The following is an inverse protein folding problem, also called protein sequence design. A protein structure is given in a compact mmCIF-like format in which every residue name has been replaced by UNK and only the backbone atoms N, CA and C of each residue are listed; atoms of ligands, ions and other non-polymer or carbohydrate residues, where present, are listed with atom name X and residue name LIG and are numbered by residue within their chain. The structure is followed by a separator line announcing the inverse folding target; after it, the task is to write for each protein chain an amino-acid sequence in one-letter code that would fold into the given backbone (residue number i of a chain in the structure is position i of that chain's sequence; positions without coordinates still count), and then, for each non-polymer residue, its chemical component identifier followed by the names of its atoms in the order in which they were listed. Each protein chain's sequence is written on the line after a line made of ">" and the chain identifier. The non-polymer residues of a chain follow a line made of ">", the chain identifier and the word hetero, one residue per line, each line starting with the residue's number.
data_IF_535708360074
#
_entry.id   IF_535708360074
#
_cell.length_a   1.000
_cell.length_b   1.000
_cell.length_c   1.000
_cell.angle_alpha   90.00
_cell.angle_beta   90.00
_cell.angle_gamma   90.00
#
_symmetry.space_group_name_H-M   'P 1'
#
loop_
_entity.id
_entity.type
_entity.pdbx_description
1 polymer ?
#
# COMPACT_ATOMS: atom_id res chain seq x y z
N UNK A 1 -16.30 -17.48 -18.00
CA UNK A 1 -14.99 -16.72 -18.13
C UNK A 1 -14.62 -15.35 -17.96
N UNK A 2 -13.63 -15.35 -17.57
CA UNK A 2 -13.27 -13.58 -17.48
C UNK A 2 -13.07 -12.70 -18.52
N UNK A 3 -13.50 -13.16 -19.49
CA UNK A 3 -13.93 -12.54 -20.41
C UNK A 3 -15.50 -12.02 -20.96
N UNK A 4 -16.12 -12.80 -19.82
CA UNK A 4 -17.29 -11.97 -19.38
C UNK A 4 -17.63 -10.85 -17.97
N UNK A 5 -16.36 -11.01 -17.39
CA UNK A 5 -16.18 -10.13 -16.13
C UNK A 5 -15.98 -8.77 -16.91
N UNK A 6 -16.75 -8.14 -17.64
CA UNK A 6 -16.50 -6.60 -17.91
C UNK A 6 -16.11 -5.53 -16.61
N UNK A 7 -15.04 -4.77 -16.77
CA UNK A 7 -15.35 -3.79 -15.34
C UNK A 7 -16.19 -2.41 -15.38
N UNK A 8 -17.01 -2.17 -14.22
CA UNK A 8 -17.79 -1.22 -14.27
C UNK A 8 -17.99 -0.01 -15.03
N UNK A 9 -16.74 0.26 -15.16
CA UNK A 9 -15.84 1.36 -15.39
C UNK A 9 -14.69 1.41 -15.90
N UNK A 10 -14.67 1.81 -17.66
CA UNK A 10 -13.47 1.79 -18.56
C UNK A 10 -13.48 2.79 -19.81
N UNK A 11 -12.77 3.08 -20.77
CA UNK A 11 -12.61 3.39 -21.71
C UNK A 11 -13.28 3.52 -22.28
N UNK A 12 -13.63 2.03 -22.30
CA UNK A 12 -14.62 1.43 -23.50
C UNK A 12 -16.42 1.17 -22.87
N UNK A 13 -16.51 1.16 -21.58
CA UNK A 13 -17.55 0.47 -20.47
C UNK A 13 -18.10 1.14 -19.43
N UNK A 14 -19.18 1.74 -19.34
CA UNK A 14 -19.36 2.52 -18.28
C UNK A 14 -21.35 1.89 -18.15
N UNK A 15 -20.67 1.09 -16.84
CA UNK A 15 -22.06 0.24 -16.16
C UNK A 15 -22.40 1.20 -14.99
N UNK A 16 -22.01 1.95 -14.43
CA UNK A 16 -22.18 3.04 -13.03
C UNK A 16 -23.44 3.36 -12.82
N UNK A 17 -24.02 3.09 -11.79
CA UNK A 17 -25.22 3.79 -11.27
C UNK A 17 -24.50 5.31 -10.56
N UNK A 18 -22.97 5.58 -10.14
CA UNK A 18 -22.38 6.37 -9.25
C UNK A 18 -22.46 7.65 -10.15
N UNK A 19 -22.82 9.23 -9.75
CA UNK A 19 -22.53 10.09 -10.42
C UNK A 19 -21.48 11.10 -9.18
N UNK A 20 -20.63 12.00 -9.50
CA UNK A 20 -19.77 11.78 -10.92
C UNK A 20 -19.17 10.67 -11.18
N UNK A 21 -18.89 10.83 -12.77
CA UNK A 21 -18.16 9.17 -12.96
C UNK A 21 -16.55 10.28 -13.24
N UNK A 22 -15.67 9.67 -12.44
CA UNK A 22 -14.13 10.08 -12.44
C UNK A 22 -13.65 10.27 -13.70
N UNK A 23 -12.71 11.05 -14.10
CA UNK A 23 -11.78 11.08 -15.72
C UNK A 23 -10.94 9.90 -15.82
N UNK A 24 -11.26 9.24 -16.42
CA UNK A 24 -10.19 8.48 -16.78
C UNK A 24 -9.16 8.49 -17.37
N UNK A 25 -7.80 8.02 -17.28
CA UNK A 25 -6.91 8.16 -18.08
C UNK A 25 -5.94 6.55 -18.04
N UNK A 26 -5.05 6.64 -19.32
CA UNK A 26 -4.80 5.22 -19.40
C UNK A 26 -3.33 4.99 -18.58
N UNK A 27 -2.87 6.03 -17.99
CA UNK A 27 -1.97 5.97 -16.48
C UNK A 27 -2.48 6.25 -15.22
N UNK A 28 -4.11 6.01 -15.05
CA UNK A 28 -4.77 6.15 -14.00
C UNK A 28 -4.15 4.48 -12.74
N UNK A 29 -4.98 4.83 -12.06
CA UNK A 29 -5.11 3.58 -10.99
C UNK A 29 -6.18 2.66 -11.43
N UNK A 30 -6.16 1.18 -11.36
CA UNK A 30 -6.85 0.16 -11.34
C UNK A 30 -7.51 0.10 -10.09
N UNK A 31 -8.72 -0.03 -9.63
CA UNK A 31 -9.13 -0.56 -8.36
C UNK A 31 -10.29 -1.41 -8.93
N UNK A 32 -10.38 -2.57 -8.07
CA UNK A 32 -10.90 -3.67 -8.08
C UNK A 32 -11.61 -3.85 -6.54
N UNK A 33 -12.97 -4.38 -6.75
CA UNK A 33 -13.18 -4.25 -5.53
C UNK A 33 -14.64 -5.17 -4.71
N UNK A 34 -14.72 -6.05 -3.84
CA UNK A 34 -15.72 -6.64 -4.03
C UNK A 34 -16.89 -6.26 -3.49
N UNK A 35 -17.11 -4.73 -3.76
CA UNK A 35 -18.35 -4.04 -3.07
C UNK A 35 -18.98 -2.94 -4.34
N UNK A 36 -19.89 -3.19 -4.29
CA UNK A 36 -19.65 -1.97 -5.53
C UNK A 36 -19.93 -0.89 -4.94
N UNK A 37 -20.70 -0.59 -3.65
CA UNK A 37 -21.02 0.64 -3.22
C UNK A 37 -19.82 1.25 -2.39
N UNK A 38 -18.89 0.33 -2.11
CA UNK A 38 -17.73 0.64 -1.64
C UNK A 38 -16.51 0.89 -2.72
N UNK A 39 -16.71 0.54 -3.77
CA UNK A 39 -15.69 1.40 -4.79
C UNK A 39 -16.17 2.75 -5.14
N UNK A 40 -17.58 2.72 -5.15
CA UNK A 40 -18.49 4.25 -4.82
C UNK A 40 -18.14 5.31 -4.02
N UNK A 41 -17.39 4.67 -2.82
CA UNK A 41 -17.28 6.16 -1.86
C UNK A 41 -15.71 5.90 -1.90
N UNK A 42 -14.49 4.57 -2.59
CA UNK A 42 -13.52 5.27 -2.46
C UNK A 42 -13.13 5.91 -3.67
N UNK A 43 -13.88 6.12 -5.23
CA UNK A 43 -13.90 6.92 -6.33
C UNK A 43 -14.21 8.34 -5.68
N UNK A 44 -15.42 8.45 -4.82
CA UNK A 44 -15.49 10.22 -4.31
C UNK A 44 -14.31 10.27 -3.45
N UNK A 45 -13.81 9.50 -2.31
CA UNK A 45 -12.68 9.72 -1.74
C UNK A 45 -11.07 10.55 -2.43
N UNK A 46 -11.24 9.60 -3.51
CA UNK A 46 -10.04 9.67 -4.61
C UNK A 46 -10.37 10.74 -5.54
N UNK A 47 -11.14 11.27 -5.96
CA UNK A 47 -11.82 12.25 -7.01
C UNK A 47 -11.20 13.81 -6.05
N UNK A 48 -11.49 13.71 -5.13
CA UNK A 48 -11.08 14.80 -4.28
C UNK A 48 -9.58 15.23 -4.30
N UNK A 49 -8.92 13.90 -4.52
CA UNK A 49 -7.52 14.20 -4.35
C UNK A 49 -6.94 14.43 -5.60
N UNK A 50 -7.64 14.16 -6.30
CA UNK A 50 -6.73 14.50 -8.13
C UNK A 50 -6.50 13.13 -8.40
N UNK A 51 -6.60 11.41 -7.73
CA UNK A 51 -6.54 10.66 -7.93
C UNK A 51 -7.35 10.02 -9.35
N UNK A 52 -6.65 9.46 -10.30
CA UNK A 52 -7.45 9.20 -11.28
C UNK A 52 -7.34 7.81 -11.99
N UNK A 53 -8.51 7.65 -12.44
CA UNK A 53 -8.56 5.89 -13.11
C UNK A 53 -8.60 5.37 -13.67
N UNK A 54 -7.88 4.32 -14.50
CA UNK A 54 -7.74 3.65 -15.70
C UNK A 54 -9.02 2.88 -15.57
N UNK A 55 -8.80 2.00 -14.95
CA UNK A 55 -10.74 1.07 -14.84
C UNK A 55 -10.93 1.08 -13.46
N UNK A 56 -12.50 0.44 -13.01
CA UNK A 56 -12.88 -0.41 -11.90
C UNK A 56 -13.38 -1.35 -12.27
N UNK A 57 -13.07 -2.41 -11.29
CA UNK A 57 -13.89 -3.67 -11.57
C UNK A 57 -14.79 -3.86 -10.06
N UNK A 58 -15.93 -4.12 -10.00
CA UNK A 58 -16.70 -4.60 -9.08
C UNK A 58 -16.60 -6.00 -9.20
N UNK A 59 -15.96 -7.04 -8.66
CA UNK A 59 -16.69 -8.45 -8.58
C UNK A 59 -17.93 -8.97 -7.93
N UNK A 60 -18.48 -8.19 -6.54
CA UNK A 60 -19.53 -8.20 -5.97
C UNK A 60 -18.36 -9.58 -4.68
N UNK A 61 -20.08 -10.18 -4.59
CA UNK A 61 -20.11 -11.79 -3.68
C UNK A 61 -18.99 -12.08 -3.86
N UNK A 62 -18.30 -12.18 -4.90
CA UNK A 62 -17.39 -13.51 -5.58
C UNK A 62 -17.66 -14.76 -5.65
N UNK A 63 -19.09 -14.65 -5.85
CA UNK A 63 -19.35 -16.57 -6.21
C UNK A 63 -18.53 -17.18 -7.25
N UNK A 64 -18.35 -16.69 -8.49
CA UNK A 64 -17.74 -16.75 -9.74
C UNK A 64 -16.44 -16.62 -9.74
N UNK A 65 -16.39 -15.14 -9.96
CA UNK A 65 -14.93 -14.16 -9.93
C UNK A 65 -14.62 -13.50 -8.95
N UNK A 66 -13.56 -13.72 -8.49
CA UNK A 66 -12.94 -13.14 -6.74
C UNK A 66 -12.15 -12.00 -7.76
N UNK A 67 -11.68 -11.20 -6.39
CA UNK A 67 -10.63 -10.22 -6.98
C UNK A 67 -9.03 -10.84 -7.24
N UNK A 68 -8.93 -11.79 -7.07
CA UNK A 68 -7.77 -12.94 -7.52
C UNK A 68 -7.80 -13.50 -9.04
N UNK A 69 -8.93 -13.66 -9.44
CA UNK A 69 -9.31 -13.93 -11.00
C UNK A 69 -8.93 -12.49 -11.46
N UNK A 70 -9.14 -11.58 -11.20
CA UNK A 70 -9.09 -10.08 -12.07
C UNK A 70 -7.28 -9.95 -11.59
N UNK A 71 -6.80 -10.22 -10.85
CA UNK A 71 -5.47 -9.72 -10.98
C UNK A 71 -5.21 -11.01 -11.37
N UNK A 72 -5.27 -12.37 -11.79
CA UNK A 72 -4.83 -13.21 -12.91
C UNK A 72 -5.03 -12.51 -14.34
N UNK A 73 -6.38 -12.32 -14.75
CA UNK A 73 -6.41 -11.33 -15.97
C UNK A 73 -5.71 -10.55 -16.12
N UNK A 74 -5.31 -9.72 -15.04
CA UNK A 74 -4.20 -8.06 -15.30
C UNK A 74 -2.85 -8.31 -14.99
N UNK A 75 -2.59 -9.97 -14.80
CA UNK A 75 -0.99 -10.23 -14.82
C UNK A 75 -0.56 -10.96 -15.86
N UNK A 76 -1.45 -11.54 -16.47
CA UNK A 76 -1.64 -12.66 -17.72
C UNK A 76 -1.72 -11.71 -19.20
N UNK A 77 -2.27 -10.22 -18.85
CA UNK A 77 -2.62 -9.79 -20.01
C UNK A 77 -1.25 -8.41 -19.84
N UNK A 78 -0.47 -8.51 -18.98
CA UNK A 78 -0.22 -7.04 -18.85
C UNK A 78 1.33 -6.26 -19.71
N UNK A 79 1.06 -5.65 -20.09
CA UNK A 79 1.73 -4.65 -20.92
C UNK A 79 2.37 -3.54 -20.22
N UNK A 80 3.99 -3.46 -20.26
CA UNK A 80 4.51 -2.54 -19.14
C UNK A 80 4.01 -0.93 -19.50
N UNK A 81 3.93 -0.58 -20.94
CA UNK A 81 3.61 0.63 -21.82
C UNK A 81 2.70 0.96 -22.01
N UNK A 82 1.64 0.49 -21.43
CA UNK A 82 0.12 0.56 -21.88
C UNK A 82 -0.43 0.60 -20.62
N UNK A 83 -0.58 -0.80 -19.43
CA UNK A 83 -1.48 -0.47 -19.05
C UNK A 83 -1.09 0.03 -17.38
N UNK A 84 -1.73 0.19 -16.68
CA UNK A 84 -1.70 0.93 -15.16
C UNK A 84 -0.87 0.33 -14.68
N UNK A 85 0.03 0.69 -13.79
CA UNK A 85 1.03 0.10 -12.92
C UNK A 85 0.35 0.29 -11.07
N UNK A 86 -0.44 1.02 -11.14
CA UNK A 86 -1.00 0.92 -9.73
C UNK A 86 -2.90 0.08 -9.81
N UNK A 87 -2.69 -0.98 -8.47
CA UNK A 87 -3.68 -1.56 -8.50
C UNK A 87 -4.48 -1.18 -6.96
N UNK A 88 -5.30 -0.59 -6.68
CA UNK A 88 -6.26 -0.49 -5.55
C UNK A 88 -7.22 -1.84 -5.38
N UNK A 89 -7.10 -2.61 -4.11
CA UNK A 89 -7.70 -3.64 -3.82
C UNK A 89 -8.91 -3.15 -2.64
N UNK A 90 -10.19 -3.44 -2.97
CA UNK A 90 -10.98 -3.92 -1.75
C UNK A 90 -11.54 -5.17 -1.42
N UNK A 91 -11.20 -5.38 -0.73
CA UNK A 91 -11.23 -7.44 -0.41
C UNK A 91 -12.24 -7.72 0.70
N UNK A 92 -13.35 -8.31 0.41
CA UNK A 92 -14.72 -8.91 1.75
C UNK A 92 -13.85 -10.27 2.25
N UNK A 93 -13.61 -11.49 0.88
CA UNK A 93 -13.37 -12.22 0.96
C UNK A 93 -12.34 -12.89 0.00
N UNK A 94 -11.61 -13.89 0.13
CA UNK A 94 -10.13 -14.43 -0.98
C UNK A 94 -10.50 -16.12 -0.71
N UNK A 95 -11.07 -16.62 -2.14
CA UNK A 95 -11.35 -17.84 -2.44
C UNK A 95 -10.07 -18.33 -2.70
N UNK A 96 -9.25 -18.04 -3.18
CA UNK A 96 -7.81 -19.19 -4.01
C UNK A 96 -6.45 -17.69 -2.97
N UNK A 97 -6.35 -18.01 -1.59
CA UNK A 97 -4.99 -17.26 -1.78
C UNK A 97 -4.00 -17.34 -2.37
N UNK A 98 -3.47 -18.78 -2.57
CA UNK A 98 -2.76 -19.00 -3.43
C UNK A 98 -2.40 -18.23 -4.87
N UNK A 99 -3.55 -18.15 -5.50
CA UNK A 99 -3.40 -17.34 -6.84
C UNK A 99 -3.22 -15.67 -6.65
N UNK A 100 -4.00 -15.31 -5.75
CA UNK A 100 -3.85 -13.69 -5.00
C UNK A 100 -2.08 -13.81 -5.25
N UNK A 101 -1.81 -14.36 -4.07
CA UNK A 101 -0.04 -14.32 -3.85
C UNK A 101 0.88 -14.70 -5.26
N UNK A 102 0.39 -15.39 -6.12
CA UNK A 102 0.66 -15.35 -7.28
C UNK A 102 1.22 -14.74 -8.31
N UNK A 103 -0.35 -13.96 -8.21
CA UNK A 103 -0.24 -12.96 -9.90
C UNK A 103 -0.07 -12.04 -8.97
N UNK A 104 -0.41 -11.53 -7.66
CA UNK A 104 0.40 -10.22 -7.35
C UNK A 104 1.28 -9.93 -7.18
N UNK A 105 2.35 -10.79 -6.55
CA UNK A 105 3.52 -11.38 -6.89
C UNK A 105 4.15 -11.01 -7.65
N UNK A 106 3.63 -11.35 -9.04
CA UNK A 106 3.56 -10.79 -10.11
C UNK A 106 4.35 -9.67 -10.38
N UNK A 107 2.60 -9.26 -10.50
CA UNK A 107 2.16 -7.76 -10.97
C UNK A 107 3.81 -6.82 -10.19
N UNK A 108 3.96 -7.47 -9.05
CA UNK A 108 4.86 -6.51 -8.37
C UNK A 108 6.30 -6.38 -8.88
N UNK A 109 6.80 -7.71 -9.05
CA UNK A 109 8.04 -8.13 -9.90
C UNK A 109 8.28 -7.10 -11.04
N UNK A 110 7.10 -7.46 -11.59
CA UNK A 110 6.88 -6.65 -13.20
C UNK A 110 6.64 -4.75 -12.70
N UNK A 111 6.85 -4.46 -11.75
CA UNK A 111 6.86 -2.96 -11.20
C UNK A 111 5.59 -2.33 -11.36
N UNK A 112 4.59 -3.22 -11.36
CA UNK A 112 3.44 -2.22 -10.30
C UNK A 112 3.56 -2.30 -8.91
N UNK A 113 2.71 -1.50 -8.32
CA UNK A 113 2.18 -0.80 -6.78
C UNK A 113 0.95 -1.49 -6.39
N UNK A 114 0.62 -2.45 -5.28
CA UNK A 114 -0.40 -2.54 -4.98
C UNK A 114 -0.95 -2.51 -3.88
N UNK A 115 -2.09 -1.94 -3.68
CA UNK A 115 -2.49 -2.07 -1.96
C UNK A 115 -3.64 -2.42 -2.40
N UNK A 116 -3.91 -2.73 -0.83
CA UNK A 116 -5.53 -3.34 -0.21
C UNK A 116 -5.93 -3.15 0.99
N UNK A 117 -7.24 -2.99 1.07
CA UNK A 117 -8.33 -3.31 2.15
C UNK A 117 -8.65 -4.70 2.58
N UNK A 118 -8.47 -5.45 3.20
CA UNK A 118 -9.41 -6.49 3.89
C UNK A 118 -10.32 -6.04 4.87
N UNK A 119 -11.45 -6.17 4.64
CA UNK A 119 -12.78 -5.70 5.28
C UNK A 119 -12.68 -7.05 6.56
N UNK A 120 -12.93 -6.97 7.66
CA UNK A 120 -13.78 -7.86 8.24
C UNK A 120 -12.38 -8.14 9.03
N UNK A 121 -11.57 -7.43 9.42
CA UNK A 121 -10.23 -7.36 10.12
C UNK A 121 -10.16 -8.04 11.79
N UNK A 122 -10.96 -7.43 12.44
CA UNK A 122 -11.16 -7.98 13.42
C UNK A 122 -12.60 -8.69 14.18
N UNK A 123 -12.89 -9.44 15.24
CA UNK A 123 -13.24 -10.74 15.33
C UNK A 123 -15.17 -10.12 15.17
N UNK A 124 -15.34 -8.80 15.41
CA UNK A 124 -16.74 -8.30 15.71
C UNK A 124 -16.82 -7.94 13.63
N UNK A 125 -15.86 -7.58 12.93
CA UNK A 125 -16.09 -6.96 11.91
C UNK A 125 -16.24 -8.36 11.00
N UNK A 126 -15.25 -9.54 11.44
CA UNK A 126 -15.68 -10.99 10.47
C UNK A 126 -17.13 -11.47 10.87
N UNK A 127 -17.46 -11.10 11.76
CA UNK A 127 -19.33 -11.66 12.15
C UNK A 127 -19.41 -10.81 11.15
N UNK A 128 -19.65 -9.49 11.14
CA UNK A 128 -19.95 -8.89 10.41
C UNK A 128 -20.29 -8.75 8.74
N UNK A 129 -19.07 -9.30 8.23
CA UNK A 129 -18.99 -9.97 6.59
C UNK A 129 -19.23 -11.08 6.52
N UNK A 130 -18.98 -11.88 7.23
CA UNK A 130 -19.93 -12.92 7.27
C UNK A 130 -21.27 -13.18 6.97
N UNK A 131 -22.00 -12.12 7.63
CA UNK A 131 -23.06 -11.76 7.81
C UNK A 131 -23.82 -11.50 6.59
N UNK A 132 -22.86 -10.46 5.89
CA UNK A 132 -23.47 -10.13 4.32
C UNK A 132 -23.15 -10.76 3.56
N UNK A 133 -21.74 -11.65 3.44
CA UNK A 133 -21.47 -12.35 2.39
C UNK A 133 -21.64 -13.56 2.20
N UNK A 134 -22.29 -14.42 3.56
CA UNK A 134 -22.39 -15.80 3.85
C UNK A 134 -20.95 -15.91 3.38
N UNK A 135 -19.92 -15.87 3.49
CA UNK A 135 -18.31 -16.38 3.32
C UNK A 135 -18.11 -16.82 4.99
N UNK A 136 -16.98 -17.88 5.25
CA UNK A 136 -16.10 -17.73 6.33
C UNK A 136 -14.72 -17.02 6.44
N UNK A 137 -14.77 -15.48 7.27
CA UNK A 137 -14.04 -14.79 7.24
C UNK A 137 -12.43 -15.76 7.43
N UNK A 138 -11.55 -15.50 6.77
CA UNK A 138 -10.17 -15.60 6.46
C UNK A 138 -9.48 -14.93 8.18
N UNK A 139 -8.68 -15.86 8.64
CA UNK A 139 -8.04 -15.61 9.18
C UNK A 139 -7.16 -14.09 9.10
N UNK A 140 -7.29 -12.99 10.13
CA UNK A 140 -6.68 -11.33 9.90
C UNK A 140 -4.81 -11.41 9.84
N UNK A 141 -5.17 -12.68 10.58
CA UNK A 141 -3.27 -12.65 10.45
C UNK A 141 -2.64 -13.60 9.46
N UNK A 142 -3.96 -14.57 8.65
CA UNK A 142 -3.20 -15.09 7.78
C UNK A 142 -3.51 -14.35 6.07
N UNK A 143 -4.20 -13.08 6.79
CA UNK A 143 -4.48 -12.27 5.32
C UNK A 143 -2.96 -11.34 5.26
N UNK A 144 -2.69 -10.72 6.72
CA UNK A 144 -1.57 -10.32 7.17
C UNK A 144 -0.08 -10.71 6.41
N UNK A 145 0.05 -11.97 6.50
CA UNK A 145 1.18 -12.67 6.37
C UNK A 145 1.19 -12.73 4.86
N UNK A 146 0.49 -13.13 3.94
CA UNK A 146 0.13 -13.01 2.68
C UNK A 146 -0.22 -11.90 1.98
N UNK A 147 -0.37 -10.89 2.42
CA UNK A 147 -0.74 -9.26 2.15
C UNK A 147 1.13 -8.90 1.94
N UNK A 148 1.78 -9.12 3.10
CA UNK A 148 3.33 -9.24 3.46
C UNK A 148 4.55 -10.28 2.44
N UNK A 149 3.91 -11.23 2.51
CA UNK A 149 4.67 -12.47 1.24
C UNK A 149 3.70 -12.06 -0.04
N UNK A 150 3.39 -11.30 -0.64
CA UNK A 150 3.14 -10.73 -1.70
C UNK A 150 3.60 -9.56 -1.83
N UNK A 151 4.03 -8.47 -1.29
CA UNK A 151 4.39 -7.27 -1.38
C UNK A 151 3.13 -6.14 -0.98
N UNK A 152 1.96 -6.57 -0.83
CA UNK A 152 0.86 -5.76 -0.96
C UNK A 152 1.13 -4.47 -0.22
N UNK A 153 0.72 -3.70 -0.16
CA UNK A 153 0.65 -2.48 0.55
C UNK A 153 -0.79 -2.66 1.70
N UNK A 154 -0.97 -2.90 3.12
CA UNK A 154 -2.23 -3.21 3.95
C UNK A 154 -2.48 -1.58 4.34
N UNK A 155 -4.27 -1.40 3.80
CA UNK A 155 -4.64 -0.28 4.14
C UNK A 155 -5.97 -0.83 5.11
N UNK A 156 -5.91 0.33 6.02
CA UNK A 156 -7.45 -0.06 7.19
C UNK A 156 -8.74 0.81 6.71
N UNK A 157 -8.48 1.85 6.12
CA UNK A 157 -9.35 2.55 5.40
C UNK A 157 -9.32 3.20 3.94
N UNK A 158 -10.94 3.87 3.54
CA UNK A 158 -10.82 4.38 2.24
C UNK A 158 -9.62 5.54 2.00
N UNK A 159 -9.82 6.53 3.41
CA UNK A 159 -9.00 7.28 3.04
C UNK A 159 -7.23 7.14 2.98
N UNK A 160 -6.79 6.07 3.63
CA UNK A 160 -5.80 5.34 3.68
C UNK A 160 -5.52 4.67 2.67
N UNK A 161 -6.38 3.86 1.51
CA UNK A 161 -6.04 3.21 0.49
C UNK A 161 -6.05 4.90 -0.17
N UNK A 162 -6.70 5.81 -0.77
CA UNK A 162 -6.84 6.53 -1.96
C UNK A 162 -5.26 7.49 -1.81
N UNK A 163 -4.86 7.70 -0.21
CA UNK A 163 -3.82 8.45 -0.15
C UNK A 163 -2.63 7.79 -0.60
N UNK A 164 -2.29 6.44 -0.18
CA UNK A 164 -1.70 5.07 -0.95
C UNK A 164 -1.33 5.66 -2.68
N UNK A 165 -2.53 5.21 -2.98
CA UNK A 165 -2.66 5.37 -4.42
C UNK A 165 -2.35 6.96 -4.90
N UNK A 166 -2.57 7.69 -4.09
CA UNK A 166 -2.26 9.35 -4.87
C UNK A 166 -0.51 9.10 -4.80
N UNK A 167 0.09 8.64 -3.30
CA UNK A 167 1.66 8.06 -2.98
C UNK A 167 2.27 7.10 -4.34
N UNK A 168 1.36 6.51 -5.05
CA UNK A 168 2.08 5.55 -6.15
C UNK A 168 1.86 6.45 -7.22
N UNK A 169 1.42 7.14 -7.61
CA UNK A 169 1.25 8.21 -8.71
C UNK A 169 2.88 8.88 -9.11
N UNK A 170 3.08 9.42 -8.00
CA UNK A 170 4.47 10.07 -7.78
C UNK A 170 5.35 9.37 -7.92
N UNK A 171 6.88 9.44 -8.14
CA UNK A 171 8.11 9.55 -8.65
C UNK A 171 8.54 8.64 -7.49
N UNK A 172 9.21 7.54 -7.44
CA UNK A 172 9.38 6.41 -6.44
C UNK A 172 10.69 7.31 -5.44
N UNK A 173 9.87 6.60 -3.86
CA UNK A 173 10.72 7.26 -2.99
C UNK A 173 12.22 5.71 -2.95
N UNK A 174 13.50 6.84 -3.14
CA UNK A 174 14.78 6.04 -2.98
C UNK A 174 15.19 6.03 -1.56
N UNK A 175 14.79 6.25 -0.61
CA UNK A 175 15.27 6.15 0.88
C UNK A 175 14.14 6.92 1.69
N UNK A 176 14.22 7.30 3.17
CA UNK A 176 13.61 7.11 4.14
C UNK A 176 13.93 8.81 5.16
N UNK A 177 14.32 9.61 4.24
CA UNK A 177 15.01 11.20 4.67
C UNK A 177 14.02 12.08 3.77
N UNK A 178 13.46 12.55 4.71
CA UNK A 178 12.52 13.84 4.33
C UNK A 178 12.85 15.16 4.78
N UNK A 179 12.88 15.74 3.53
CA UNK A 179 12.85 17.67 4.25
C UNK A 179 11.29 17.68 4.25
N UNK A 180 10.95 18.47 5.34
CA UNK A 180 9.46 19.19 5.48
C UNK A 180 9.75 20.93 5.22
N UNK A 181 9.08 21.76 3.98
CA UNK A 181 9.08 23.05 3.69
C UNK A 181 7.51 23.18 4.71
N UNK A 182 7.33 24.54 4.87
CA UNK A 182 6.53 25.07 5.64
C UNK A 182 6.16 26.48 5.51
N UNK A 183 4.66 27.22 5.70
CA UNK A 183 5.11 28.11 6.36
C UNK A 183 4.22 28.53 7.42
N UNK A 184 3.37 27.17 8.12
CA UNK A 184 3.36 26.98 9.32
C UNK A 184 3.65 26.21 10.00
N UNK A 185 4.28 26.59 11.38
CA UNK A 185 5.07 25.31 12.16
C UNK A 185 4.19 24.25 12.91
N UNK A 186 3.08 24.39 13.24
CA UNK A 186 2.13 23.61 13.70
C UNK A 186 1.85 22.26 12.75
N UNK A 187 1.34 22.32 11.91
CA UNK A 187 1.21 21.10 10.57
C UNK A 187 3.05 20.28 10.57
N UNK A 188 3.71 21.51 10.27
CA UNK A 188 5.66 20.38 10.08
C UNK A 188 5.90 19.93 11.51
N UNK A 189 5.75 19.92 12.56
CA UNK A 189 5.63 19.32 13.77
C UNK A 189 4.78 18.01 13.87
N UNK A 190 3.50 18.29 13.36
CA UNK A 190 2.46 17.20 13.75
C UNK A 190 3.16 15.78 12.47
N UNK A 191 3.52 16.71 11.19
CA UNK A 191 4.12 15.64 10.01
C UNK A 191 5.54 14.72 10.94
N UNK A 192 6.22 15.54 11.55
CA UNK A 192 6.96 15.25 12.02
C UNK A 192 7.08 13.90 13.42
N UNK A 193 6.08 13.94 13.91
CA UNK A 193 5.78 13.23 14.82
C UNK A 193 5.07 12.15 13.68
N UNK A 194 4.94 12.05 13.04
CA UNK A 194 3.20 11.28 12.27
C UNK A 194 5.11 10.13 11.69
N UNK A 195 5.68 11.05 10.77
CA UNK A 195 6.84 10.07 9.89
C UNK A 195 8.12 9.14 11.15
N UNK A 196 8.24 10.12 12.27
CA UNK A 196 9.20 9.31 13.00
C UNK A 196 8.74 8.04 14.03
N UNK A 197 7.57 8.38 14.29
CA UNK A 197 6.31 6.97 14.42
C UNK A 197 6.41 6.10 13.67
N UNK A 198 6.23 6.38 12.79
CA UNK A 198 6.49 5.45 11.79
C UNK A 198 7.23 4.68 10.75
N UNK A 199 9.19 5.27 11.60
CA UNK A 199 10.56 4.92 11.47
C UNK A 199 11.08 5.77 10.31
N UNK A 200 10.54 7.20 9.68
CA UNK A 200 10.81 7.46 8.82
C UNK A 200 11.54 8.45 9.28
N UNK A 201 12.74 9.43 8.79
CA UNK A 201 13.76 10.25 8.90
C UNK A 201 13.19 11.74 8.42
N UNK A 202 13.25 12.51 9.78
CA UNK A 202 13.22 14.18 9.37
C UNK A 202 14.51 14.73 9.94
N UNK A 203 15.38 14.37 9.11
CA UNK A 203 17.19 14.47 9.62
C UNK A 203 17.33 15.52 9.70
N UNK A 204 18.32 16.45 10.82
CA UNK A 204 18.52 17.89 11.42
C UNK A 204 19.72 18.30 9.97
N UNK A 205 19.05 19.72 9.26
CA UNK A 205 20.05 20.52 8.28
C UNK A 205 20.99 21.31 9.21
N UNK A 206 22.19 21.32 9.13
CA UNK A 206 22.81 22.13 9.75
C UNK A 206 24.30 21.97 8.45
N UNK A 207 25.11 23.48 8.99
CA UNK A 207 26.64 23.53 8.47
C UNK A 207 26.34 24.74 7.22
N UNK A 208 27.31 25.02 6.53
CA UNK A 208 27.31 26.42 5.90
C UNK A 208 25.93 26.73 4.76
N UNK A 209 25.45 25.67 4.24
CA UNK A 209 24.62 25.50 3.06
C UNK A 209 23.49 25.81 3.85
N UNK A 210 23.11 25.44 5.12
CA UNK A 210 21.93 25.97 5.95
C UNK A 210 21.83 27.18 6.36
N UNK A 211 22.93 27.58 6.50
CA UNK A 211 23.34 29.25 7.50
C UNK A 211 23.16 30.18 5.78
N UNK A 212 23.86 29.50 4.82
CA UNK A 212 23.52 30.24 3.15
C UNK A 212 21.90 30.72 3.07
N UNK A 213 21.57 29.46 3.30
CA UNK A 213 19.65 29.50 2.71
C UNK A 213 18.72 30.30 3.55
N UNK A 214 19.73 29.87 5.04
CA UNK A 214 19.18 31.39 6.07
C UNK A 214 19.41 32.50 5.93
N UNK A 215 20.35 32.95 5.14
CA UNK A 215 20.63 34.42 4.90
C UNK A 215 19.72 35.21 3.80
N UNK A 216 19.35 34.03 2.76
CA UNK A 216 18.33 34.08 1.79
C UNK A 216 16.97 34.61 2.03
N UNK A 217 16.40 33.75 2.98
CA UNK A 217 15.02 34.09 3.33
C UNK A 217 14.32 34.97 4.28
N UNK A 218 13.58 35.39 4.63
CA UNK A 218 13.20 36.22 5.93
C UNK A 218 13.45 36.04 7.24
N UNK A 219 14.22 37.13 8.33
CA UNK A 219 14.82 37.41 9.42
C UNK A 219 13.31 36.41 9.94
N UNK A 220 13.81 35.39 10.86
CA UNK A 220 12.72 34.60 11.59
C UNK A 220 12.62 33.42 10.79
N UNK A 221 12.81 33.15 9.88
CA UNK A 221 12.61 32.14 8.83
C UNK A 221 13.46 30.13 9.98
N UNK A 222 12.80 29.37 10.40
CA UNK A 222 13.58 28.46 10.44
C UNK A 222 14.29 27.21 9.19
N UNK A 223 16.12 26.75 9.44
CA UNK A 223 15.90 26.45 8.34
C UNK A 223 16.50 24.75 8.81
N UNK A 224 16.26 24.11 9.87
CA UNK A 224 16.68 22.99 10.52
C UNK A 224 16.02 21.57 10.24
N UNK A 225 14.96 21.68 9.42
CA UNK A 225 14.28 20.72 9.06
C UNK A 225 13.38 20.35 10.42
N UNK A 226 11.91 21.00 10.40
CA UNK A 226 11.11 21.45 9.30
C UNK A 226 11.95 22.87 8.79
N UNK A 227 11.70 23.04 7.57
CA UNK A 227 12.35 24.67 6.60
C UNK A 227 10.83 25.08 7.27
N UNK A 228 10.75 26.04 7.72
CA UNK A 228 9.37 27.14 8.17
C UNK A 228 10.00 28.52 7.61
N UNK A 229 9.50 29.04 6.22
CA UNK A 229 9.73 30.07 5.79
C UNK A 229 8.91 31.25 6.26
N UNK A 230 8.12 31.15 6.99
CA UNK A 230 7.08 32.11 7.77
C UNK A 230 5.68 32.44 6.84
N UNK A 231 4.01 32.52 7.57
CA UNK A 231 3.43 32.76 7.02
C UNK A 231 3.65 34.28 5.96
N UNK A 232 4.25 35.15 5.57
CA UNK A 232 4.92 35.96 4.88
C UNK A 232 6.12 35.57 3.83
N UNK A 233 6.24 33.87 3.84
CA UNK A 233 7.44 33.06 2.80
C UNK A 233 6.71 33.83 1.60
N UNK A 234 7.47 34.18 0.63
CA UNK A 234 7.18 33.98 -0.63
C UNK A 234 6.96 32.68 -2.00
N UNK A 235 6.81 32.80 -2.96
CA UNK A 235 7.00 32.07 -3.77
C UNK A 235 8.28 31.54 -4.60
N UNK A 236 8.83 32.79 -4.17
CA UNK A 236 10.51 32.28 -4.46
C UNK A 236 11.31 32.17 -3.55
N UNK A 237 10.90 32.35 -2.24
CA UNK A 237 11.19 31.14 -0.98
C UNK A 237 11.21 29.76 -1.28
N UNK A 238 9.90 29.61 -1.23
CA UNK A 238 9.72 28.16 -1.34
C UNK A 238 10.84 27.63 -2.52
N UNK A 239 10.30 28.46 -3.89
CA UNK A 239 11.61 27.58 -4.98
C UNK A 239 12.92 27.72 -4.44
N UNK A 240 13.20 28.40 -3.67
CA UNK A 240 14.91 28.81 -3.47
C UNK A 240 15.06 27.22 -2.64
N UNK A 241 13.81 27.11 -1.61
CA UNK A 241 13.95 25.99 -0.77
C UNK A 241 14.05 24.71 -1.17
N UNK A 242 13.33 24.48 -2.59
CA UNK A 242 12.88 22.96 -3.17
C UNK A 242 14.20 22.93 -3.93
N UNK A 243 14.85 24.09 -4.48
CA UNK A 243 16.53 23.77 -5.86
C UNK A 243 17.27 23.50 -4.34
N UNK A 244 17.22 23.99 -2.79
CA UNK A 244 18.21 23.74 -1.59
C UNK A 244 18.12 21.88 -1.69
N UNK A 245 16.71 21.20 -1.67
CA UNK A 245 16.76 20.29 -1.13
C UNK A 245 16.92 19.25 -2.51
N UNK A 246 16.96 19.83 -3.54
CA UNK A 246 17.06 18.84 -4.64
C UNK A 246 18.66 18.51 -4.92
N UNK A 247 19.25 19.86 -4.54
CA UNK A 247 20.80 20.28 -5.53
C UNK A 247 21.88 20.00 -4.11
N UNK A 248 21.63 20.72 -2.95
CA UNK A 248 22.63 20.91 -2.25
C UNK A 248 22.12 19.94 -0.76
N UNK A 249 20.93 19.64 -0.67
CA UNK A 249 21.16 18.51 0.85
C UNK A 249 20.97 17.34 0.53
N UNK A 250 22.45 16.53 -0.51
CA UNK A 250 22.28 15.55 -0.49
C UNK A 250 21.74 13.98 0.36
N UNK A 251 21.11 14.28 1.83
CA UNK A 251 20.80 13.40 2.55
C UNK A 251 19.63 13.43 2.43
N UNK A 252 18.63 14.43 1.88
CA UNK A 252 17.71 14.67 1.45
C UNK A 252 16.91 13.27 0.14
N UNK A 253 16.05 12.62 0.79
CA UNK A 253 15.20 11.67 -0.34
C UNK A 253 14.01 12.38 -1.05
N UNK A 254 13.31 12.54 -0.20
CA UNK A 254 11.83 13.32 -1.09
C UNK A 254 11.69 14.74 -0.08
N UNK A 255 10.84 15.48 -0.51
CA UNK A 255 10.63 16.97 0.11
C UNK A 255 8.49 16.49 0.45
N UNK A 256 8.40 16.91 1.59
CA UNK A 256 6.95 17.45 2.27
C UNK A 256 6.61 19.09 2.24
N UNK A 257 5.53 19.44 0.96
CA UNK A 257 5.38 21.09 0.89
C UNK A 257 3.88 21.08 1.45
N UNK A 258 3.89 21.85 2.93
CA UNK A 258 3.44 22.03 3.38
C UNK A 258 2.50 23.81 3.08
N UNK A 259 1.72 23.86 2.26
CA UNK A 259 1.33 25.23 2.03
C UNK A 259 -0.24 25.30 2.09
N UNK A 260 -0.98 25.96 2.90
CA UNK A 260 -2.48 26.58 3.02
C UNK A 260 -2.17 27.81 2.97
N UNK A 261 -3.62 28.60 3.13
CA UNK A 261 -4.24 30.12 3.48
C UNK A 261 -4.99 30.09 4.55
N UNK A 262 -5.03 31.70 4.97
CA UNK A 262 -5.90 31.79 6.14
C UNK A 262 -7.03 32.63 5.53
N UNK A 263 -7.15 32.59 4.29
CA UNK A 263 -7.95 33.75 3.06
C UNK A 263 -7.31 34.67 2.83
N UNK A 264 -6.33 35.26 3.51
CA UNK A 264 -6.05 37.15 3.02
C UNK A 264 -4.92 37.13 1.96
N UNK A 265 -4.76 36.25 1.17
CA UNK A 265 -3.57 35.98 0.34
C UNK A 265 -4.37 34.78 -0.38
N UNK A 266 -3.78 34.94 -1.91
CA UNK A 266 -4.10 33.90 -3.02
C UNK A 266 -2.98 32.86 -3.02
N UNK A 267 -2.76 31.87 -3.00
CA UNK A 267 -1.89 30.58 -3.33
C UNK A 267 -1.32 30.14 -4.93
N UNK A 268 -2.31 30.88 -5.93
CA UNK A 268 -1.57 30.26 -6.98
C UNK A 268 -0.20 30.44 -7.79
N UNK A 269 0.51 31.65 -7.51
CA UNK A 269 1.87 31.49 -7.41
C UNK A 269 2.62 30.82 -6.76
N UNK A 270 2.45 30.44 -5.47
CA UNK A 270 2.78 29.49 -4.97
C UNK A 270 2.35 27.58 -5.15
N UNK A 271 1.63 27.32 -5.57
CA UNK A 271 1.31 26.61 -6.39
C UNK A 271 1.70 25.86 -7.96
N UNK A 272 1.90 27.45 -8.47
CA UNK A 272 2.36 27.27 -9.82
C UNK A 272 4.02 27.01 -9.55
N UNK A 273 4.49 27.45 -8.06
CA UNK A 273 6.04 27.11 -7.80
C UNK A 273 6.02 25.50 -7.82
N UNK A 274 5.01 24.54 -7.41
CA UNK A 274 5.09 22.99 -6.76
C UNK A 274 5.01 22.49 -7.88
N UNK A 275 3.95 23.21 -8.70
CA UNK A 275 3.32 22.67 -10.59
C UNK A 275 5.25 22.43 -11.04
N UNK A 276 5.70 23.53 -11.47
CA UNK A 276 6.82 24.00 -12.05
C UNK A 276 7.87 22.66 -11.14
N UNK A 277 8.28 22.62 -10.01
CA UNK A 277 9.73 22.13 -9.33
C UNK A 277 8.58 20.29 -8.80
N UNK A 278 7.88 19.90 -9.06
CA UNK A 278 6.92 18.59 -9.16
C UNK A 278 7.50 17.84 -10.76
N UNK A 279 7.63 18.81 -11.53
CA UNK A 279 8.13 18.31 -13.12
C UNK A 279 9.43 18.56 -13.51
N UNK A 280 10.57 19.16 -12.46
CA UNK A 280 12.01 19.65 -13.18
C UNK A 280 12.97 18.60 -11.90
N UNK A 281 12.27 18.24 -10.98
CA UNK A 281 13.03 17.84 -9.67
C UNK A 281 12.83 16.05 -9.88
N UNK A 282 14.00 15.93 -9.61
CA UNK A 282 14.27 14.53 -9.61
C UNK A 282 14.16 13.94 -8.03
N UNK A 283 13.88 14.28 -7.14
CA UNK A 283 13.42 13.61 -5.68
C UNK A 283 11.92 13.95 -5.71
N UNK A 284 10.81 13.50 -5.30
CA UNK A 284 9.86 13.49 -4.85
C UNK A 284 9.37 14.72 -4.24
N UNK A 285 8.46 15.02 -4.54
CA UNK A 285 7.80 16.32 -3.61
C UNK A 285 5.97 15.80 -3.61
N UNK A 286 5.83 15.98 -2.90
CA UNK A 286 4.40 15.93 -1.57
C UNK A 286 4.08 16.86 -1.52
N UNK A 287 2.80 17.42 -2.45
CA UNK A 287 2.22 18.58 -2.24
C UNK A 287 0.91 18.54 -0.90
N UNK A 288 1.02 19.01 0.09
CA UNK A 288 0.00 19.11 1.39
C UNK A 288 -0.43 20.84 1.52
N UNK A 289 -1.55 20.71 0.87
CA UNK A 289 -2.63 21.37 0.34
C UNK A 289 -3.58 21.70 1.43
N UNK A 290 -4.13 21.58 2.66
CA UNK A 290 -4.65 21.70 3.71
C UNK A 290 -6.17 22.69 3.61
N UNK A 291 -5.86 23.63 2.81
CA UNK A 291 -7.15 25.05 2.68
C UNK A 291 -7.82 24.62 1.88
N UNK A 292 -8.73 23.41 1.05
CA UNK A 292 -9.59 23.02 0.51
C UNK A 292 -10.59 23.50 0.33
N UNK A 293 -10.81 24.49 1.45
CA UNK A 293 -12.19 25.27 1.46
C UNK A 293 -12.07 26.62 0.87
N UNK A 294 -10.49 27.32 1.97
CA UNK A 294 -10.19 28.88 1.89
C UNK A 294 -9.70 28.95 0.29
N UNK A 295 -8.82 28.03 -0.25
CA UNK A 295 -8.05 28.23 -1.20
C UNK A 295 -9.06 26.84 -2.41
N UNK A 296 -9.79 26.51 -2.65
CA UNK A 296 -10.97 25.88 -3.30
C UNK A 296 -10.82 26.13 -4.60
N UNK A 297 -10.32 27.28 -5.23
CA UNK A 297 -10.34 27.40 -6.53
C UNK A 297 -8.77 26.94 -7.09
N UNK A 298 -7.61 27.53 -5.98
CA UNK A 298 -6.32 27.28 -6.07
C UNK A 298 -5.74 25.72 -6.33
N UNK A 299 -6.31 24.82 -5.45
CA UNK A 299 -6.40 23.66 -5.28
C UNK A 299 -6.68 23.06 -6.46
N UNK A 300 -7.91 23.69 -6.98
CA UNK A 300 -8.74 22.61 -8.16
C UNK A 300 -7.69 22.92 -9.70
N UNK A 301 -7.34 24.24 -9.73
CA UNK A 301 -6.69 24.77 -10.34
C UNK A 301 -5.57 23.90 -10.59
N UNK A 302 -4.75 23.14 -9.35
CA UNK A 302 -3.33 22.73 -9.18
C UNK A 302 -4.00 20.92 -9.86
N UNK A 303 -4.95 20.42 -9.34
CA UNK A 303 -5.06 19.20 -9.63
C UNK A 303 -5.86 19.49 -10.86
N UNK A 304 -6.33 20.15 -11.77
CA UNK A 304 -6.35 20.52 -13.07
C UNK A 304 -5.26 20.18 -14.05
N UNK A 305 -3.71 20.31 -13.27
CA UNK A 305 -2.76 20.15 -13.85
C UNK A 305 -2.24 18.94 -13.71
N UNK A 306 -3.12 17.84 -13.66
CA UNK A 306 -2.70 16.46 -13.38
C UNK A 306 -2.13 15.65 -12.12
N UNK A 307 -2.19 16.91 -11.27
CA UNK A 307 -1.20 16.54 -10.03
C UNK A 307 -2.58 16.26 -8.41
N UNK A 308 -1.54 15.34 -7.78
CA UNK A 308 -2.57 14.91 -6.77
C UNK A 308 -2.40 16.04 -5.42
N UNK A 309 -3.59 15.76 -4.58
CA UNK A 309 -3.62 16.69 -3.22
C UNK A 309 -3.29 15.92 -2.09
N UNK A 310 -2.40 16.12 -0.71
CA UNK A 310 -2.78 15.45 0.64
C UNK A 310 -3.21 16.44 1.12
N UNK A 311 -4.34 16.36 1.88
CA UNK A 311 -5.17 17.84 2.69
C UNK A 311 -4.40 17.56 4.29
N UNK A 312 -4.29 16.57 4.53
CA UNK A 312 -3.93 15.75 5.84
C UNK A 312 -2.57 15.43 5.90
N UNK A 313 -1.52 15.78 7.07
CA UNK A 313 -0.48 15.58 6.72
C UNK A 313 0.19 14.64 7.51
N UNK A 314 -0.84 14.31 8.52
CA UNK A 314 -0.70 13.42 9.44
C UNK A 314 -0.74 11.37 9.03
N UNK A 315 -2.03 11.96 8.05
CA UNK A 315 -2.47 10.79 7.05
C UNK A 315 -1.39 10.16 6.02
N UNK A 316 -0.93 11.62 5.39
CA UNK A 316 0.09 11.13 4.06
C UNK A 316 1.51 10.81 5.03
N UNK A 317 1.60 11.27 6.23
CA UNK A 317 2.80 10.85 7.02
C UNK A 317 2.79 9.27 7.37
N UNK A 318 1.59 8.69 7.55
CA UNK A 318 1.02 7.08 7.73
C UNK A 318 1.05 6.61 6.79
N UNK A 319 0.50 7.10 5.61
CA UNK A 319 0.70 6.20 4.14
C UNK A 319 2.01 6.36 3.94
N UNK A 320 2.82 6.80 4.32
CA UNK A 320 4.59 6.71 3.59
C UNK A 320 5.32 5.53 4.45
N UNK A 321 4.80 6.10 5.97
CA UNK A 321 4.94 4.75 6.26
C UNK A 321 4.61 3.54 6.10
N UNK A 322 4.23 3.03 5.97
CA UNK A 322 3.17 1.82 5.46
C UNK A 322 3.79 1.67 4.38
N UNK A 323 3.98 2.10 3.20
CA UNK A 323 4.34 1.64 1.90
C UNK A 323 5.98 1.49 1.61
N UNK A 324 6.60 2.61 2.87
CA UNK A 324 8.26 2.21 3.04
C UNK A 324 8.28 1.21 3.67
N UNK A 325 7.59 0.19 4.85
CA UNK A 325 7.87 -0.70 5.20
C UNK A 325 6.84 -1.53 5.18
N UNK A 326 6.32 -1.51 4.21
CA UNK A 326 5.92 -2.75 3.17
C UNK A 326 6.89 -3.73 2.90
N UNK A 327 6.91 -5.09 3.05
CA UNK A 327 8.26 -5.87 2.59
C UNK A 327 7.83 -5.87 0.93
N UNK A 328 9.32 -6.25 0.20
CA UNK A 328 9.26 -6.48 -1.39
C UNK A 328 8.76 -8.37 -1.06
N UNK A 329 8.12 -8.92 -2.41
CA UNK A 329 8.01 -9.95 -2.98
C UNK A 329 9.79 -10.56 -2.76
N UNK A 330 9.18 -11.82 -1.85
CA UNK A 330 10.80 -12.67 -2.54
C UNK A 330 11.80 -13.02 -3.76
N UNK A 331 13.02 -12.29 -3.76
CA UNK A 331 13.08 -12.73 -5.28
C UNK A 331 12.98 -14.16 -5.50
N UNK A 332 13.35 -15.22 -4.54
CA UNK A 332 13.69 -16.40 -4.69
C UNK A 332 12.71 -17.30 -4.49
N UNK A 333 12.19 -18.59 -5.20
CA UNK A 333 11.34 -19.49 -4.31
C UNK A 333 12.06 -19.96 -2.94
N UNK A 334 10.90 -19.79 -1.87
CA UNK A 334 11.66 -20.56 -0.67
C UNK A 334 12.04 -21.76 -0.70
N UNK A 335 13.19 -22.11 -0.63
CA UNK A 335 14.47 -23.84 -0.49
C UNK A 335 13.46 -24.08 0.32
N UNK A 336 12.90 -25.10 0.55
CA UNK A 336 12.77 -26.07 2.06
C UNK A 336 13.47 -26.98 2.37
N UNK A 337 14.82 -26.63 2.46
CA UNK A 337 15.75 -27.44 2.90
C UNK A 337 15.31 -28.75 4.46
N UNK A 338 15.27 -30.19 3.96
CA UNK A 338 14.82 -31.53 4.78
C UNK A 338 13.54 -30.99 4.53
N UNK A 339 13.31 -30.69 3.80
CA UNK A 339 11.49 -30.94 3.64
C UNK A 339 10.93 -31.72 2.01
N UNK A 340 10.77 -33.34 2.48
CA UNK A 340 10.27 -34.03 1.22
C UNK A 340 8.63 -33.74 0.70
N UNK A 341 8.93 -32.65 0.06
CA UNK A 341 7.55 -32.26 -0.20
C UNK A 341 6.59 -33.26 -1.33
N UNK A 342 7.39 -34.05 -2.17
CA UNK A 342 6.67 -35.23 -2.62
C UNK A 342 6.20 -36.10 -1.66
N UNK A 343 7.05 -36.77 -0.64
CA UNK A 343 6.24 -37.10 0.35
C UNK A 343 5.10 -37.27 0.58
N UNK A 344 5.48 -35.55 1.38
CA UNK A 344 4.12 -35.00 2.40
C UNK A 344 3.30 -35.23 1.38
N UNK A 345 3.08 -34.93 -0.16
CA UNK A 345 1.93 -35.25 -0.94
C UNK A 345 1.07 -36.72 -0.70
N UNK A 346 1.79 -37.37 -1.11
CA UNK A 346 1.84 -38.78 -1.05
C UNK A 346 0.77 -38.77 0.15
N UNK A 347 1.64 -38.88 1.56
CA UNK A 347 1.06 -39.56 2.41
C UNK A 347 -0.54 -38.56 2.63
N UNK A 348 -0.43 -37.08 1.85
CA UNK A 348 -1.78 -36.69 2.28
C UNK A 348 -3.09 -37.38 1.59
N UNK A 349 -2.23 -37.63 0.10
CA UNK A 349 -3.35 -38.36 -1.29
C UNK A 349 -3.78 -39.83 -0.77
N UNK A 350 -3.11 -40.50 0.08
CA UNK A 350 -2.87 -41.61 1.10
C UNK A 350 -4.60 -41.78 1.95
N UNK A 351 -4.84 -40.38 3.05
CA UNK A 351 -5.22 -40.21 3.56
C UNK A 351 -7.13 -40.65 3.31
N UNK A 352 -7.68 -41.47 3.69
CA UNK A 352 -8.54 -42.11 2.98
C UNK A 352 -10.20 -41.36 3.44
N UNK A 353 -9.89 -40.35 4.46
CA UNK A 353 -11.00 -39.71 5.27
C UNK A 353 -10.93 -38.51 5.54
N UNK A 354 -11.85 -37.43 5.10
CA UNK A 354 -11.98 -36.23 5.82
C UNK A 354 -12.04 -35.92 7.04
N UNK A 355 -10.96 -35.06 8.14
CA UNK A 355 -11.28 -35.21 9.24
C UNK A 355 -10.23 -35.48 10.42
N UNK A 356 -10.16 -36.40 11.29
CA UNK A 356 -9.17 -36.22 12.28
C UNK A 356 -7.95 -37.25 11.69
N UNK A 357 -6.75 -36.71 11.27
CA UNK A 357 -5.78 -37.33 10.65
C UNK A 357 -5.18 -38.20 11.63
N UNK A 358 -4.91 -39.74 11.43
CA UNK A 358 -4.43 -40.73 12.60
C UNK A 358 -3.21 -40.91 12.77
N UNK A 359 -2.83 -41.04 13.97
CA UNK A 359 -1.38 -40.47 14.56
C UNK A 359 -0.53 -41.14 13.96
N UNK A 360 0.11 -42.21 12.75
CA UNK A 360 1.21 -42.31 12.44
C UNK A 360 1.08 -41.90 11.11
N UNK A 361 0.22 -41.07 10.90
CA UNK A 361 0.12 -40.09 8.86
C UNK A 361 0.72 -38.89 9.54
N UNK A 362 0.20 -38.61 10.71
CA UNK A 362 0.76 -37.44 11.45
C UNK A 362 2.07 -37.61 11.39
N UNK A 363 2.86 -38.51 12.20
CA UNK A 363 4.62 -38.86 12.04
C UNK A 363 4.90 -38.68 11.37
N UNK A 364 4.50 -39.24 10.27
CA UNK A 364 4.82 -39.69 8.34
C UNK A 364 5.16 -38.19 7.68
N UNK A 365 3.91 -37.05 8.08
CA UNK A 365 4.03 -36.03 7.89
C UNK A 365 5.31 -35.07 8.28
N UNK A 366 4.93 -35.08 9.60
CA UNK A 366 6.30 -34.17 10.62
C UNK A 366 7.80 -34.79 10.19
N UNK A 367 8.30 -36.50 9.65
CA UNK A 367 9.48 -36.94 9.62
C UNK A 367 9.86 -36.55 7.74
N UNK A 368 8.40 -36.34 7.40
CA UNK A 368 8.66 -35.64 5.75
C UNK A 368 8.90 -34.69 5.68
N UNK A 369 8.66 -33.50 6.66
CA UNK A 369 8.70 -32.12 7.17
C UNK A 369 10.15 -31.68 7.79
N UNK A 370 10.89 -32.83 7.88
CA UNK A 370 12.28 -32.96 8.91
C UNK A 370 11.75 -32.20 10.17
N UNK A 371 10.80 -32.43 10.45
CA UNK A 371 10.57 -31.87 12.17
C UNK A 371 11.06 -32.53 12.96
N UNK A 372 11.81 -32.69 14.28
CA UNK A 372 12.11 -33.71 14.89
C UNK A 372 11.27 -34.29 16.33
N UNK A 373 11.01 -35.11 16.29
CA UNK A 373 9.82 -35.86 16.96
C UNK A 373 10.47 -37.21 17.77
N UNK A 374 9.88 -37.11 19.38
CA UNK A 374 10.16 -38.19 19.85
C UNK A 374 9.51 -39.14 18.88
N UNK A 375 10.30 -40.53 19.11
CA UNK A 375 10.29 -41.81 18.11
C UNK A 375 8.67 -42.53 18.97
N UNK A 376 7.73 -42.59 18.10
CA UNK A 376 6.59 -43.75 19.11
C UNK A 376 6.52 -44.85 18.49
N UNK A 377 6.03 -45.70 19.50
CA UNK A 377 6.50 -47.43 18.51
C UNK A 377 4.93 -47.47 19.36
N UNK A 378 3.75 -47.67 18.49
CA UNK A 378 2.80 -48.33 18.66
C UNK A 378 2.81 -50.26 18.38
N UNK A 379 2.11 -50.77 19.13
CA UNK A 379 2.39 -52.34 18.96
C UNK A 379 0.76 -52.21 19.16
N UNK A 380 0.06 -53.69 19.07
CA UNK A 380 -0.81 -54.40 19.89
C UNK A 380 -0.65 -55.43 20.40
N UNK A 381 0.97 -56.36 20.42
CA UNK A 381 1.78 -57.13 20.94
C UNK A 381 2.43 -56.39 22.18
N UNK A 382 1.73 -56.71 23.40
CA UNK A 382 2.86 -56.41 24.32
C UNK A 382 4.54 -56.84 24.54
N UNK A 383 4.61 -58.02 23.73
CA UNK A 383 5.99 -58.09 24.33
C UNK A 383 7.27 -57.29 23.18
N UNK A 384 6.34 -56.95 21.74
CA UNK A 384 7.06 -56.01 21.09
C UNK A 384 7.26 -54.41 21.52
N UNK A 385 6.78 -54.00 22.35
CA UNK A 385 6.27 -52.89 23.14
C UNK A 385 7.23 -52.70 24.19
N UNK A 386 7.40 -54.34 25.03
CA UNK A 386 8.65 -54.61 26.52
C UNK A 386 10.40 -55.09 25.66
N UNK A 387 10.17 -55.48 24.45
CA UNK A 387 11.52 -55.42 23.63
C UNK A 387 11.96 -53.88 23.58
N UNK A 388 11.12 -53.23 23.17
CA UNK A 388 11.84 -51.68 22.69
C UNK A 388 12.29 -50.70 23.91
N UNK A 389 11.39 -50.97 24.95
CA UNK A 389 11.19 -50.53 26.26
C UNK A 389 12.97 -50.68 27.08
N UNK A 390 13.23 -51.61 27.11
CA UNK A 390 14.61 -52.17 27.08
C UNK A 390 15.42 -52.19 26.50
N UNK A 391 15.45 -51.55 25.21
CA UNK A 391 16.68 -50.41 24.55
C UNK A 391 16.86 -49.57 24.55
N UNK A 392 16.30 -48.22 25.34
CA UNK A 392 15.67 -46.99 25.05
C UNK A 392 16.15 -46.56 26.72
N UNK A 393 16.96 -47.39 27.63
CA UNK A 393 17.53 -46.89 28.71
C UNK A 393 18.81 -47.78 28.90
N UNK A 394 19.86 -46.90 27.64
CA UNK A 394 21.27 -46.54 27.88
C UNK A 394 21.36 -44.80 27.82
#
# INVERSE_FOLDING_TARGET
>A
SLHDALPILNTWHHSVFSQPIPQLHPQGVDLISSSGATAVFILESAVTKGLQFNSVWSVGNAKQIGVEDVLQYMDENFQPDKDSKIKLLYIESIGDPDRLLFHASSLIKKGCKIAAIKAGSSESGSRAASSHTGAIASSDSAVEALFRKAGIVRCYSREELTTVGCIFTLPELKGKNFAIITHAGGPGVMLTDALSKGGLNVPKLEGPVVDELKGKLFPGAAVGNPIDILATGTPDHLRLCLEYCEEKFDTIDAVLAIFGTPGLVTMFEMYDVLHEKMQSCSKPIFPILPSINTAGAEVAAFLAKGHVNFADEVTLGTALSRIMNAPRPAANEIELFGVDVPRIRRIIDSIPEDGYIQPHYVQALLHAAGIPIVEEFVSSNKDEVLALDRKSVV
#
